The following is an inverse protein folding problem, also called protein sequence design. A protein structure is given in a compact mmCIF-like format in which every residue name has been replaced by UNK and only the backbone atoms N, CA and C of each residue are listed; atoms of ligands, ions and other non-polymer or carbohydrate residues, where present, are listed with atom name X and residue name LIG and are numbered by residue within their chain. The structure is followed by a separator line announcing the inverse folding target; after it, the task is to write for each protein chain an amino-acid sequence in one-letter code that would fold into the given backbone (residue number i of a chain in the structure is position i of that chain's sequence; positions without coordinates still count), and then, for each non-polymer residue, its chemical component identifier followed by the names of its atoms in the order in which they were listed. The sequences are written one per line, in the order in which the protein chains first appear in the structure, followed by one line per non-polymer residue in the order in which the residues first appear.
data_IF_852101220742
#
_entry.id   IF_852101220742
#
_cell.length_a   1.000
_cell.length_b   1.000
_cell.length_c   1.000
_cell.angle_alpha   90.00
_cell.angle_beta   90.00
_cell.angle_gamma   90.00
#
_symmetry.space_group_name_H-M   'P 1'
#
loop_
_entity.id
_entity.type
_entity.pdbx_description
1 polymer ?
#
# COMPACT_ATOMS: atom_id res chain seq x y z
N UNK A 1 25.19 -7.99 5.24
CA UNK A 1 23.66 -7.87 4.82
C UNK A 1 23.86 -6.56 3.95
N UNK A 2 23.90 -5.40 3.91
CA UNK A 2 24.77 -4.59 3.27
C UNK A 2 25.30 -4.46 2.29
N UNK A 3 26.04 -5.20 1.94
CA UNK A 3 27.15 -5.36 0.91
C UNK A 3 26.51 -6.69 0.14
N UNK A 4 25.63 -7.51 0.68
CA UNK A 4 24.96 -8.61 0.28
C UNK A 4 23.89 -7.79 -0.99
N UNK A 5 22.95 -6.85 -0.21
CA UNK A 5 22.05 -6.41 -0.99
C UNK A 5 22.76 -5.54 -1.79
N UNK A 6 23.63 -4.55 -1.62
CA UNK A 6 24.18 -4.00 -2.65
C UNK A 6 24.64 -4.64 -3.58
N UNK A 7 25.03 -6.18 -3.88
CA UNK A 7 25.57 -6.87 -4.67
C UNK A 7 24.47 -7.13 -5.66
N UNK A 8 23.41 -7.85 -4.70
CA UNK A 8 22.01 -8.29 -5.34
C UNK A 8 21.54 -7.08 -6.09
N UNK A 9 21.43 -5.77 -5.85
CA UNK A 9 20.73 -4.59 -6.56
C UNK A 9 21.56 -4.68 -7.49
N UNK A 10 23.05 -4.61 -7.58
CA UNK A 10 23.72 -4.31 -8.42
C UNK A 10 23.65 -5.48 -9.79
N UNK A 11 23.36 -6.50 -9.49
CA UNK A 11 23.35 -7.62 -10.51
C UNK A 11 22.50 -7.63 -11.18
N UNK A 12 20.93 -7.43 -10.85
CA UNK A 12 19.88 -7.11 -10.85
C UNK A 12 19.64 -6.12 -12.36
N UNK A 13 20.54 -5.03 -11.44
CA UNK A 13 20.07 -3.90 -12.14
C UNK A 13 20.87 -3.94 -13.44
N UNK A 14 22.12 -4.55 -13.72
CA UNK A 14 23.10 -5.22 -14.96
C UNK A 14 22.05 -5.55 -16.04
N UNK A 15 21.65 -6.23 -15.38
CA UNK A 15 20.35 -7.11 -16.12
C UNK A 15 19.16 -6.74 -17.16
N UNK A 16 18.58 -5.77 -16.21
CA UNK A 16 17.57 -4.76 -16.16
C UNK A 16 17.31 -3.79 -15.12
N UNK A 17 17.43 -2.22 -15.52
CA UNK A 17 17.69 -1.03 -15.27
C UNK A 17 16.00 -0.65 -14.97
N UNK A 18 15.50 -0.95 -16.03
CA UNK A 18 13.62 -0.95 -15.47
C UNK A 18 13.04 -1.84 -13.78
N UNK A 19 13.91 -2.55 -13.12
CA UNK A 19 13.72 -3.49 -11.65
C UNK A 19 13.82 -1.81 -11.19
N UNK A 20 14.42 -1.09 -11.48
CA UNK A 20 14.85 0.47 -10.18
C UNK A 20 13.36 1.14 -10.17
N UNK A 21 12.19 0.63 -11.11
CA UNK A 21 11.18 1.85 -11.41
C UNK A 21 10.46 0.88 -10.53
N UNK A 22 10.16 -0.51 -10.17
CA UNK A 22 9.61 -2.09 -10.23
C UNK A 22 9.06 -1.63 -8.59
N UNK A 23 7.87 -1.42 -8.92
CA UNK A 23 7.37 -1.65 -7.14
C UNK A 23 7.81 -2.61 -6.13
N UNK A 24 7.82 -3.71 -6.61
CA UNK A 24 8.40 -5.02 -6.14
C UNK A 24 9.41 -5.35 -5.59
N UNK A 25 10.92 -4.21 -6.65
CA UNK A 25 11.97 -4.39 -6.06
C UNK A 25 12.02 -3.38 -5.17
N UNK A 26 11.32 -2.01 -5.67
CA UNK A 26 11.38 -0.83 -4.70
C UNK A 26 11.21 -1.13 -2.81
N UNK A 27 10.08 -1.85 -2.63
CA UNK A 27 9.19 -2.77 -1.72
C UNK A 27 10.32 -4.01 -0.58
N UNK A 28 10.55 -4.32 -1.84
CA UNK A 28 11.64 -5.73 -1.34
C UNK A 28 12.97 -5.03 -1.07
N UNK A 29 13.91 -4.17 -1.32
CA UNK A 29 14.96 -3.60 -0.93
C UNK A 29 14.58 -2.80 0.35
N UNK A 30 13.66 -1.53 -0.01
CA UNK A 30 13.07 -0.91 1.32
C UNK A 30 13.28 -1.46 2.39
N UNK A 31 11.95 -2.67 2.03
CA UNK A 31 11.92 -3.62 3.60
C UNK A 31 12.58 -4.03 4.20
N UNK A 32 14.26 -4.66 3.85
CA UNK A 32 15.24 -5.53 3.92
C UNK A 32 16.24 -4.40 4.86
N UNK A 33 16.40 -2.99 3.77
CA UNK A 33 16.66 -2.06 4.73
C UNK A 33 16.64 -1.49 5.59
N UNK A 34 14.72 -1.29 5.78
CA UNK A 34 13.94 -1.26 7.12
C UNK A 34 14.54 -2.62 8.12
N UNK A 35 14.50 -3.55 7.67
CA UNK A 35 14.85 -4.26 9.14
C UNK A 35 16.13 -3.90 9.55
N UNK A 36 17.24 -4.38 8.61
CA UNK A 36 18.21 -3.29 9.21
C UNK A 36 18.65 -2.54 9.81
N UNK A 37 18.02 -1.24 9.34
CA UNK A 37 17.72 0.18 10.07
C UNK A 37 16.88 0.38 11.51
N UNK A 38 15.65 -0.48 11.26
CA UNK A 38 14.83 -0.34 12.56
C UNK A 38 14.91 -1.08 13.78
N UNK A 39 15.01 -2.75 13.02
CA UNK A 39 14.92 -4.02 14.05
C UNK A 39 15.59 -3.64 15.86
N UNK A 40 17.06 -3.25 15.70
CA UNK A 40 17.58 -2.70 16.72
C UNK A 40 16.93 -2.07 17.83
N UNK A 41 16.62 -0.73 17.13
CA UNK A 41 16.25 0.48 17.89
C UNK A 41 14.09 -0.02 18.22
N UNK A 42 13.52 -1.15 17.66
CA UNK A 42 12.28 -1.14 17.96
C UNK A 42 12.52 -2.27 19.12
N UNK A 43 13.21 -3.39 19.38
CA UNK A 43 13.46 -4.19 20.15
C UNK A 43 13.56 -3.52 21.26
N UNK A 44 14.87 -2.33 21.38
CA UNK A 44 15.15 -1.63 22.78
C UNK A 44 14.13 -0.74 23.34
N UNK A 45 12.57 -1.06 22.46
CA UNK A 45 11.52 -0.36 23.08
C UNK A 45 10.51 -1.20 24.27
N UNK A 46 10.80 -2.85 23.95
CA UNK A 46 10.03 -3.85 24.27
C UNK A 46 11.33 -4.43 25.45
N UNK A 47 10.79 -5.00 26.60
CA UNK A 47 11.07 -5.70 27.69
C UNK A 47 12.00 -7.15 26.54
N UNK A 48 12.72 -7.34 27.33
CA UNK A 48 13.98 -8.82 26.74
C UNK A 48 13.27 -9.75 26.76
N UNK A 49 13.16 -10.94 26.24
CA UNK A 49 13.11 -12.30 26.27
C UNK A 49 13.39 -13.12 27.51
N UNK A 50 13.30 -14.08 27.97
CA UNK A 50 13.31 -14.82 29.00
C UNK A 50 13.62 -16.21 28.70
N UNK A 51 12.77 -16.61 27.69
CA UNK A 51 12.66 -18.04 26.81
C UNK A 51 13.11 -18.33 26.08
N UNK A 52 13.43 -19.08 25.45
CA UNK A 52 14.32 -19.37 23.87
C UNK A 52 12.80 -18.85 23.06
N UNK A 53 11.13 -19.79 23.18
CA UNK A 53 10.50 -19.56 22.38
C UNK A 53 9.80 -18.10 21.93
N UNK A 54 10.39 -17.65 23.43
CA UNK A 54 9.53 -16.37 23.59
C UNK A 54 10.61 -15.13 22.93
N UNK A 55 12.44 -15.66 22.36
CA UNK A 55 13.02 -14.70 21.73
C UNK A 55 12.56 -14.93 20.20
N UNK A 56 12.42 -16.08 19.91
CA UNK A 56 12.30 -16.22 18.41
C UNK A 56 10.82 -15.28 17.79
N UNK A 57 10.07 -15.54 18.94
CA UNK A 57 9.01 -14.70 18.58
C UNK A 57 9.16 -12.91 18.71
N UNK A 58 10.01 -11.81 19.79
CA UNK A 58 10.24 -11.35 19.77
C UNK A 58 11.29 -10.49 18.57
N UNK A 59 12.12 -11.57 17.87
CA UNK A 59 12.89 -11.01 17.28
C UNK A 59 11.73 -11.25 15.68
N UNK A 60 11.08 -12.00 15.44
CA UNK A 60 10.14 -12.15 14.48
C UNK A 60 9.30 -10.91 14.60
N UNK A 61 8.64 -10.67 15.43
CA UNK A 61 8.14 -9.44 15.44
C UNK A 61 8.56 -8.26 15.41
N UNK A 62 9.97 -8.07 15.82
CA UNK A 62 10.57 -6.79 15.77
C UNK A 62 11.28 -6.56 13.89
N UNK A 63 11.43 -7.63 13.18
CA UNK A 63 11.82 -7.53 11.96
C UNK A 63 10.44 -7.19 10.88
N UNK A 64 9.39 -7.80 11.42
CA UNK A 64 8.13 -7.69 11.02
C UNK A 64 7.82 -5.92 11.33
N UNK A 65 7.80 -5.44 12.68
CA UNK A 65 7.41 -4.06 12.34
C UNK A 65 8.42 -3.41 11.65
N UNK A 66 9.79 -3.56 11.55
CA UNK A 66 10.94 -2.49 11.05
C UNK A 66 10.62 -2.68 9.39
N UNK A 67 10.34 -3.98 8.85
CA UNK A 67 9.66 -3.94 7.69
C UNK A 67 8.67 -3.14 7.13
N UNK A 68 7.94 -2.93 7.77
CA UNK A 68 6.63 -2.44 7.63
C UNK A 68 6.47 -1.01 8.07
N UNK A 69 7.25 -0.57 9.24
CA UNK A 69 7.15 0.43 9.39
C UNK A 69 7.90 1.51 8.07
N UNK A 70 9.02 0.55 7.39
CA UNK A 70 9.66 0.99 6.54
C UNK A 70 9.22 0.96 4.97
N UNK A 71 8.66 -0.42 4.87
CA UNK A 71 8.02 0.19 3.75
C UNK A 71 6.37 0.75 3.10
N UNK A 72 5.86 1.28 4.46
CA UNK A 72 4.34 1.87 4.55
C UNK A 72 4.46 3.16 3.85
N UNK A 73 5.42 4.02 3.63
CA UNK A 73 5.19 5.24 3.01
C UNK A 73 5.40 4.95 1.22
N UNK A 74 5.68 3.74 0.81
CA UNK A 74 6.00 3.43 -0.25
C UNK A 74 4.70 2.71 -1.01
N UNK A 75 3.95 2.40 0.22
CA UNK A 75 2.33 1.62 0.14
C UNK A 75 1.21 2.29 -0.06
N UNK A 76 1.66 3.29 0.78
CA UNK A 76 0.70 4.65 0.83
C UNK A 76 0.37 5.38 -0.89
N UNK A 77 2.15 5.41 -0.89
CA UNK A 77 2.44 6.16 -1.98
C UNK A 77 2.01 5.30 -3.57
N UNK A 78 2.18 4.13 -3.92
CA UNK A 78 1.80 3.37 -4.96
C UNK A 78 0.50 2.54 -4.81
N UNK A 79 -0.43 2.64 -3.89
CA UNK A 79 -1.68 1.71 -3.66
C UNK A 79 -2.50 2.03 -3.06
N UNK A 80 -2.08 3.94 -2.28
CA UNK A 80 -3.21 4.64 -1.35
C UNK A 80 -4.19 4.47 -1.13
N UNK A 81 -3.47 3.22 -0.01
CA UNK A 81 -4.26 2.41 1.27
C UNK A 81 -3.21 2.21 1.95
N UNK A 82 -3.81 1.98 3.14
CA UNK A 82 -3.32 0.85 4.56
C UNK A 82 -4.37 0.39 5.35
N UNK A 83 -3.87 -0.72 5.63
CA UNK A 83 -4.79 -1.50 6.87
C UNK A 83 -4.08 -2.06 7.65
N UNK A 84 -4.41 -1.48 9.10
CA UNK A 84 -3.71 -2.23 9.85
C UNK A 84 -4.09 -3.87 10.22
N UNK A 85 -4.98 -4.23 9.57
CA UNK A 85 -4.97 -5.49 9.55
C UNK A 85 -4.05 -6.40 8.72
N UNK A 86 -3.74 -5.68 7.58
CA UNK A 86 -2.30 -5.87 6.87
C UNK A 86 -1.25 -6.52 7.79
N UNK A 87 -1.26 -5.64 9.07
CA UNK A 87 0.15 -6.15 9.80
C UNK A 87 -0.36 -7.31 10.23
N UNK A 88 -1.23 -7.83 11.01
CA UNK A 88 -0.97 -8.82 11.59
C UNK A 88 -1.68 -9.95 10.24
N UNK A 89 -2.15 -9.71 9.22
CA UNK A 89 -2.40 -10.82 8.38
C UNK A 89 -1.14 -10.93 7.56
N UNK A 90 -0.08 -10.56 7.23
CA UNK A 90 0.84 -10.65 6.86
C UNK A 90 1.98 -11.27 7.81
N UNK A 91 2.27 -10.99 8.76
CA UNK A 91 3.03 -11.43 10.33
C UNK A 91 2.24 -12.81 10.08
N UNK A 92 1.36 -13.68 10.16
CA UNK A 92 1.19 -14.90 9.76
C UNK A 92 0.57 -15.82 8.62
N UNK A 93 0.17 -14.97 7.47
CA UNK A 93 0.35 -15.48 6.09
C UNK A 93 1.52 -15.70 4.97
N UNK A 94 2.35 -14.57 5.53
CA UNK A 94 3.56 -14.66 4.46
C UNK A 94 4.61 -15.66 5.27
N UNK A 95 4.50 -16.09 6.07
CA UNK A 95 5.47 -17.86 6.85
C UNK A 95 4.41 -19.16 5.85
N UNK A 96 3.40 -18.70 6.51
CA UNK A 96 2.16 -19.90 5.94
C UNK A 96 2.59 -20.26 4.48
N UNK A 97 2.39 -19.03 3.73
CA UNK A 97 2.56 -19.09 2.05
C UNK A 97 3.94 -19.10 1.79
N UNK A 98 4.97 -19.06 2.36
CA UNK A 98 6.01 -19.87 1.72
C UNK A 98 6.46 -21.17 2.30
N UNK A 99 5.51 -21.70 2.96
CA UNK A 99 5.07 -23.72 3.51
C UNK A 99 4.57 -23.64 2.30
N UNK A 100 3.31 -23.19 1.94
CA UNK A 100 2.35 -24.06 0.85
C UNK A 100 3.27 -24.01 -0.32
N UNK A 101 4.12 -22.39 -0.63
CA UNK A 101 5.12 -22.66 -1.88
C UNK A 101 6.31 -23.78 -1.61
N UNK A 102 6.95 -23.86 -0.82
CA UNK A 102 7.64 -24.98 -0.89
C UNK A 102 7.41 -26.37 -0.82
N UNK A 103 6.12 -26.75 -0.22
CA UNK A 103 5.21 -27.82 -0.24
C UNK A 103 4.75 -28.19 -1.53
N UNK A 104 3.95 -27.52 -2.02
CA UNK A 104 3.67 -27.46 -3.41
C UNK A 104 4.85 -27.66 -4.24
N UNK A 105 5.79 -27.08 -4.87
CA UNK A 105 6.75 -27.41 -5.38
C UNK A 105 7.41 -28.80 -5.25
N UNK A 106 7.59 -29.39 -3.84
CA UNK A 106 7.81 -30.58 -3.72
C UNK A 106 6.90 -31.68 -3.99
N UNK A 107 5.45 -30.86 -3.78
CA UNK A 107 4.46 -32.26 -4.57
C UNK A 107 4.41 -32.56 -5.89
N UNK A 108 4.69 -31.36 -6.77
CA UNK A 108 4.90 -31.74 -8.15
C UNK A 108 5.86 -32.04 -8.46
N UNK A 109 7.36 -31.85 -7.95
CA UNK A 109 8.35 -33.25 -7.94
C UNK A 109 8.23 -34.54 -7.62
N UNK A 110 7.61 -34.32 -6.37
CA UNK A 110 6.67 -36.07 -6.04
C UNK A 110 5.99 -36.39 -7.08
N UNK A 111 5.18 -35.95 -7.74
CA UNK A 111 4.29 -36.71 -8.72
C UNK A 111 4.94 -36.93 -9.52
N UNK A 112 6.07 -36.27 -10.38
CA UNK A 112 6.81 -36.13 -11.49
C UNK A 112 7.85 -37.40 -11.51
N UNK A 113 7.78 -37.57 -10.03
CA UNK A 113 8.57 -39.26 -9.76
C UNK A 113 8.19 -40.19 -9.66
N UNK A 114 6.66 -40.27 -9.87
CA UNK A 114 5.87 -41.49 -9.88
C UNK A 114 5.05 -41.72 -8.68
N UNK A 115 5.23 -40.36 -7.22
CA UNK A 115 4.53 -40.60 -6.10
C UNK A 115 2.97 -40.33 -6.34
N UNK A 116 2.52 -40.41 -6.86
CA UNK A 116 0.72 -39.94 -7.38
C UNK A 116 0.08 -40.71 -6.29
N UNK A 117 0.63 -41.86 -5.95
CA UNK A 117 -0.97 -42.91 -4.92
C UNK A 117 -0.25 -42.37 -3.41
N UNK A 118 -0.28 -41.08 -3.08
CA UNK A 118 -0.26 -41.52 -1.76
C UNK A 118 -1.48 -40.38 -0.93
N UNK A 119 -2.09 -41.09 -0.75
CA UNK A 119 -3.84 -39.71 -0.85
C UNK A 119 -3.60 -38.94 0.50
N UNK A 120 -3.17 -39.57 1.85
CA UNK A 120 -3.17 -39.40 3.03
C UNK A 120 -2.24 -37.91 2.54
N UNK A 121 -1.13 -37.77 1.42
CA UNK A 121 -0.13 -36.59 1.79
C UNK A 121 -0.81 -35.58 1.30
N UNK A 122 -1.55 -35.85 -0.29
CA UNK A 122 -2.27 -34.38 -0.91
C UNK A 122 -3.56 -34.34 -0.42
N UNK A 123 -4.06 -35.13 0.46
CA UNK A 123 -5.25 -35.17 1.35
C UNK A 123 -4.51 -33.54 2.93
N UNK A 124 -3.86 -34.43 2.78
CA UNK A 124 -3.11 -33.34 4.13
C UNK A 124 -2.80 -32.27 3.43
N UNK A 125 -2.05 -31.81 2.12
CA UNK A 125 -1.75 -30.47 1.66
C UNK A 125 -2.96 -29.81 1.52
N UNK A 126 -4.22 -30.66 1.17
CA UNK A 126 -5.43 -29.95 0.27
C UNK A 126 -6.24 -28.91 1.79
N UNK A 127 -6.07 -30.14 2.73
CA UNK A 127 -6.76 -28.96 3.81
C UNK A 127 -6.15 -28.32 4.46
N UNK A 128 -4.62 -28.39 4.64
CA UNK A 128 -3.78 -27.26 4.87
C UNK A 128 -4.21 -26.29 3.71
N UNK A 129 -4.18 -26.15 2.71
CA UNK A 129 -4.64 -24.76 1.44
C UNK A 129 -5.90 -24.26 1.92
N UNK A 130 -6.79 -25.21 2.34
CA UNK A 130 -8.07 -24.76 2.44
C UNK A 130 -8.07 -24.07 3.58
N UNK A 131 -7.11 -24.63 4.96
CA UNK A 131 -7.33 -23.57 6.06
C UNK A 131 -6.75 -22.37 5.59
N UNK A 132 -5.53 -22.04 5.18
CA UNK A 132 -5.03 -20.65 4.49
C UNK A 132 -6.17 -20.22 4.32
N UNK A 133 -6.73 -20.40 3.19
CA UNK A 133 -7.75 -19.94 2.54
C UNK A 133 -8.90 -19.50 3.15
N UNK A 134 -8.80 -19.77 4.22
CA UNK A 134 -10.08 -19.46 4.90
C UNK A 134 -9.67 -18.29 5.91
N UNK A 135 -8.53 -18.45 6.54
CA UNK A 135 -7.53 -17.75 7.13
C UNK A 135 -7.81 -16.37 5.96
N UNK A 136 -7.26 -16.59 5.10
CA UNK A 136 -7.52 -14.92 4.19
C UNK A 136 -8.67 -15.17 3.88
N UNK A 137 -9.85 -15.31 3.83
CA UNK A 137 -11.20 -14.59 3.48
C UNK A 137 -11.96 -13.93 4.79
N UNK A 138 -11.07 -14.99 5.94
CA UNK A 138 -11.81 -14.26 7.37
C UNK A 138 -10.56 -12.88 7.65
N UNK A 139 -9.62 -12.90 7.26
CA UNK A 139 -8.89 -11.27 7.20
C UNK A 139 -9.72 -10.58 6.22
N UNK A 140 -10.46 -10.98 5.07
CA UNK A 140 -10.84 -9.74 3.93
C UNK A 140 -12.36 -9.75 5.10
N UNK A 141 -12.74 -10.04 5.64
CA UNK A 141 -13.67 -10.11 6.55
C UNK A 141 -13.57 -8.22 7.41
N UNK A 142 -12.39 -7.87 7.65
CA UNK A 142 -12.28 -6.93 8.03
C UNK A 142 -11.71 -5.20 7.06
N UNK A 143 -12.15 -5.64 6.10
CA UNK A 143 -11.55 -4.93 4.98
C UNK A 143 -12.30 -3.35 5.62
N UNK A 144 -13.30 -2.90 5.97
CA UNK A 144 -14.02 -1.68 6.54
C UNK A 144 -12.97 -1.34 7.50
N UNK A 145 -11.81 -1.87 8.20
CA UNK A 145 -10.73 -1.01 8.73
C UNK A 145 -9.74 -0.78 8.05
N UNK A 146 -9.39 -0.63 6.61
CA UNK A 146 -8.87 -0.56 5.28
C UNK A 146 -9.52 1.33 4.93
N UNK A 147 -8.58 1.76 5.63
CA UNK A 147 -8.02 3.29 4.95
C UNK A 147 -7.90 3.46 3.37
N UNK A 148 -8.86 4.04 2.79
CA UNK A 148 -8.58 3.64 1.50
C UNK A 148 -8.48 5.25 1.13
N UNK A 149 -7.67 5.45 -0.57
CA UNK A 149 -8.17 7.01 -1.16
C UNK A 149 -6.87 7.91 -0.35
N UNK A 150 -5.55 7.51 0.25
CA UNK A 150 -4.45 7.86 1.13
C UNK A 150 -3.68 8.67 -0.05
N UNK A 151 -4.11 9.84 -0.66
CA UNK A 151 -3.13 10.81 -1.72
C UNK A 151 -1.70 10.85 -1.01
N UNK A 152 -1.10 10.31 -1.83
CA UNK A 152 0.87 10.64 -0.93
C UNK A 152 0.98 11.49 -2.41
N UNK A 153 1.72 12.68 -2.35
CA UNK A 153 3.17 13.30 -3.48
C UNK A 153 4.65 12.61 -2.98
N UNK A 154 5.00 12.94 -4.23
CA UNK A 154 6.82 12.30 -4.07
C UNK A 154 7.71 12.83 -3.12
N UNK A 155 7.00 14.45 -2.40
CA UNK A 155 7.22 15.50 -1.72
C UNK A 155 7.17 15.21 -0.27
N UNK A 156 5.93 14.41 -0.19
CA UNK A 156 5.28 14.22 0.81
C UNK A 156 6.01 12.32 1.01
N UNK A 157 6.32 11.68 0.48
CA UNK A 157 6.65 10.53 0.13
C UNK A 157 8.55 10.69 0.87
N UNK A 158 9.19 11.70 0.41
CA UNK A 158 10.58 12.04 0.84
C UNK A 158 10.68 12.09 1.86
N UNK A 159 9.62 12.89 2.79
CA UNK A 159 9.52 13.56 4.01
C UNK A 159 9.24 12.46 4.50
N UNK A 160 8.32 11.40 4.74
CA UNK A 160 8.58 10.42 5.30
C UNK A 160 9.17 9.47 5.36
N UNK A 161 10.07 9.45 4.17
CA UNK A 161 10.82 8.01 4.07
C UNK A 161 12.46 9.36 5.22
N UNK A 162 12.38 10.47 5.25
CA UNK A 162 13.54 11.36 6.05
C UNK A 162 12.92 11.09 7.42
N UNK A 163 11.88 11.17 7.88
CA UNK A 163 10.71 11.06 8.91
C UNK A 163 11.34 9.17 9.81
N UNK A 164 11.27 7.98 9.10
CA UNK A 164 11.40 6.97 9.37
C UNK A 164 13.28 6.85 9.32
N UNK A 165 13.60 7.35 8.39
CA UNK A 165 15.19 7.78 8.94
C UNK A 165 16.08 8.33 10.09
N UNK A 166 15.21 9.27 10.53
CA UNK A 166 15.50 10.35 11.43
C UNK A 166 14.94 8.93 13.26
N UNK A 167 13.79 8.40 12.76
CA UNK A 167 13.35 7.50 14.06
C UNK A 167 14.41 6.73 14.37
N UNK A 168 14.93 6.02 14.02
CA UNK A 168 16.20 5.63 14.36
C UNK A 168 16.88 5.90 16.07
N UNK A 169 17.37 7.20 15.38
CA UNK A 169 18.03 8.34 16.21
C UNK A 169 17.37 8.43 17.17
N UNK A 170 15.84 8.88 17.28
CA UNK A 170 14.85 9.15 18.19
C UNK A 170 14.85 7.99 19.35
N UNK A 171 14.43 6.82 18.66
CA UNK A 171 13.99 5.63 19.43
C UNK A 171 15.31 5.49 20.24
N UNK A 172 16.88 5.38 20.15
CA UNK A 172 18.03 4.97 20.34
C UNK A 172 18.35 6.20 21.50
N UNK A 173 18.32 7.37 21.42
CA UNK A 173 18.79 8.55 22.62
C UNK A 173 17.71 9.26 22.79
N UNK A 174 16.27 8.98 23.29
CA UNK A 174 15.15 9.78 23.10
C UNK A 174 14.90 10.95 23.52
N UNK A 175 16.15 11.14 24.60
CA UNK A 175 16.16 12.29 25.51
C UNK A 175 17.74 13.54 24.78
N UNK A 176 18.27 13.08 23.83
CA UNK A 176 18.88 13.99 23.15
C UNK A 176 18.10 14.65 22.41
N UNK A 177 18.31 16.08 22.62
CA UNK A 177 17.76 17.11 22.24
C UNK A 177 18.40 17.46 20.50
N UNK A 178 18.88 16.86 20.20
CA UNK A 178 19.32 17.04 18.65
C UNK A 178 18.55 16.28 17.92
N UNK A 179 18.70 15.01 18.13
CA UNK A 179 17.79 13.84 17.95
C UNK A 179 16.51 14.08 17.43
N UNK A 180 15.89 14.67 18.87
CA UNK A 180 14.61 15.39 18.79
C UNK A 180 14.10 16.33 17.99
N UNK A 181 14.82 17.15 17.63
CA UNK A 181 14.99 18.24 16.74
C UNK A 181 14.81 17.85 15.84
N UNK A 182 15.70 16.78 15.36
CA UNK A 182 16.18 16.23 13.50
C UNK A 182 14.69 15.43 13.08
N UNK A 183 14.17 14.56 14.12
CA UNK A 183 13.00 13.82 14.08
C UNK A 183 11.87 15.27 14.01
N UNK A 184 11.22 15.94 14.85
CA UNK A 184 10.50 16.82 15.15
C UNK A 184 10.74 18.04 13.72
N UNK A 185 11.43 18.15 13.36
CA UNK A 185 11.40 19.13 11.81
C UNK A 185 10.90 18.55 10.82
N UNK A 186 11.84 17.47 10.77
CA UNK A 186 10.78 16.45 9.10
C UNK A 186 9.67 16.46 9.78
N UNK A 187 9.07 15.67 10.68
CA UNK A 187 7.63 15.65 10.86
C UNK A 187 6.93 16.89 11.00
N UNK A 188 7.33 18.07 11.21
CA UNK A 188 6.83 19.49 11.03
C UNK A 188 6.91 19.40 9.70
N UNK A 189 7.95 19.57 8.92
CA UNK A 189 7.74 20.04 7.42
C UNK A 189 6.87 18.84 6.49
N UNK A 190 6.63 17.59 6.88
CA UNK A 190 5.44 16.51 6.55
C UNK A 190 4.56 17.41 6.76
N UNK A 191 3.94 17.80 8.30
CA UNK A 191 2.82 18.10 8.01
C UNK A 191 2.19 19.41 7.19
N UNK A 192 3.51 20.25 7.26
CA UNK A 192 3.17 21.65 6.30
C UNK A 192 3.29 21.61 5.40
N UNK A 193 3.77 20.64 4.22
CA UNK A 193 3.94 20.02 3.16
C UNK A 193 2.25 19.59 2.87
N UNK A 194 1.57 18.48 3.92
CA UNK A 194 0.74 18.00 3.47
C UNK A 194 -0.57 18.91 3.77
N UNK A 195 -0.53 19.72 4.61
CA UNK A 195 -1.39 20.84 4.78
C UNK A 195 -1.71 21.79 4.17
N UNK A 196 -0.19 22.26 3.57
CA UNK A 196 0.37 23.20 1.92
C UNK A 196 -1.03 22.18 0.34
N UNK A 197 -0.72 20.99 0.14
CA UNK A 197 -1.19 20.89 -0.73
C UNK A 197 -2.56 20.57 -0.58
N UNK A 198 -3.57 20.09 1.02
CA UNK A 198 -4.25 19.44 1.43
C UNK A 198 -5.11 21.35 0.82
N UNK A 199 -4.50 22.33 0.94
CA UNK A 199 -4.90 23.98 0.69
C UNK A 199 -4.94 23.91 0.05
N UNK A 200 -4.09 23.57 -0.92
CA UNK A 200 -4.15 23.91 -2.75
C UNK A 200 -5.03 23.15 -3.33
N UNK A 201 -5.43 22.13 -3.22
CA UNK A 201 -6.55 21.10 -3.83
C UNK A 201 -7.80 21.34 -2.95
N UNK A 202 -7.53 21.78 -2.11
CA UNK A 202 -9.15 22.37 -1.44
C UNK A 202 -10.16 23.43 -2.04
N UNK A 203 -8.79 24.82 -2.29
CA UNK A 203 -9.31 25.79 -3.19
C UNK A 203 -9.69 25.49 -4.57
N UNK A 204 -8.74 24.65 -5.48
CA UNK A 204 -8.76 24.42 -6.78
C UNK A 204 -10.39 23.63 -6.94
N UNK A 205 -10.79 24.90 -7.83
CA UNK A 205 -12.03 24.95 -9.04
C UNK A 205 -11.69 24.41 -9.66
N UNK A 206 -12.19 23.02 -10.17
CA UNK A 206 -12.20 22.46 -11.68
C UNK A 206 -13.19 21.48 -12.22
N UNK A 207 -13.23 22.03 -13.58
CA UNK A 207 -13.97 20.75 -14.12
C UNK A 207 -13.64 20.24 -15.43
N UNK A 208 -13.56 18.61 -15.44
CA UNK A 208 -12.85 17.58 -15.96
C UNK A 208 -13.93 16.75 -16.53
N UNK A 209 -13.42 16.76 -18.04
CA UNK A 209 -14.34 15.45 -18.71
C UNK A 209 -13.45 13.98 -18.88
N UNK A 210 -13.59 13.29 -18.04
CA UNK A 210 -13.08 11.77 -17.97
C UNK A 210 -13.58 11.01 -19.50
N UNK A 211 -12.96 10.63 -19.99
CA UNK A 211 -13.09 9.12 -20.85
C UNK A 211 -13.33 8.34 -20.08
N UNK A 212 -14.20 7.30 -19.99
CA UNK A 212 -14.65 5.70 -19.90
C UNK A 212 -15.30 5.24 -21.55
N UNK A 213 -14.13 4.18 -21.98
CA UNK A 213 -14.78 3.66 -23.03
C UNK A 213 -14.90 4.81 -24.43
N UNK A 214 -16.59 4.54 -24.20
CA UNK A 214 -17.01 5.86 -25.63
C UNK A 214 -18.28 6.67 -24.16
N UNK A 215 -17.94 6.66 -22.91
CA UNK A 215 -18.58 7.47 -22.61
C UNK A 215 -17.99 8.68 -22.19
N UNK A 216 -18.65 9.55 -21.94
CA UNK A 216 -17.93 10.81 -21.46
C UNK A 216 -18.46 11.30 -19.83
N UNK A 217 -17.44 11.75 -18.77
CA UNK A 217 -18.04 11.31 -17.49
C UNK A 217 -17.50 12.90 -16.96
N UNK A 218 -18.45 13.99 -16.69
CA UNK A 218 -18.33 15.62 -16.07
C UNK A 218 -17.55 15.52 -14.62
N UNK A 219 -16.87 15.66 -14.40
CA UNK A 219 -16.25 15.66 -12.77
C UNK A 219 -16.73 17.42 -12.83
N UNK A 220 -17.41 18.11 -11.64
CA UNK A 220 -17.44 19.43 -11.03
C UNK A 220 -16.89 19.38 -9.76
N UNK A 221 -15.66 20.15 -9.59
CA UNK A 221 -15.20 20.58 -8.02
C UNK A 221 -15.71 21.30 -7.03
N UNK A 222 -16.19 21.39 -6.25
CA UNK A 222 -16.46 22.50 -5.22
C UNK A 222 -15.94 22.84 -4.39
N UNK A 223 -14.77 22.97 -3.76
CA UNK A 223 -14.10 22.76 -2.78
C UNK A 223 -13.98 21.48 -2.06
N UNK A 224 -14.38 21.06 -1.43
CA UNK A 224 -14.37 19.65 -0.73
C UNK A 224 -15.49 18.72 -1.17
N UNK A 225 -16.62 18.75 -2.06
CA UNK A 225 -17.25 18.13 -2.62
C UNK A 225 -17.22 18.14 -4.37
N UNK A 226 -17.57 17.07 -4.97
CA UNK A 226 -17.40 16.49 -6.57
C UNK A 226 -18.63 16.29 -6.63
N UNK A 227 -18.97 16.88 -7.83
CA UNK A 227 -20.58 15.81 -8.45
C UNK A 227 -19.72 15.62 -9.74
N UNK A 228 -20.28 14.03 -10.12
CA UNK A 228 -20.20 13.72 -11.21
C UNK A 228 -21.21 12.97 -11.86
N UNK A 229 -21.20 13.75 -13.21
CA UNK A 229 -22.50 13.75 -13.82
C UNK A 229 -22.06 12.58 -15.06
N UNK A 230 -22.98 11.47 -15.63
CA UNK A 230 -22.42 10.31 -16.01
C UNK A 230 -24.33 10.08 -16.88
N UNK A 231 -24.06 9.12 -18.15
CA UNK A 231 -24.69 8.51 -18.48
C UNK A 231 -25.47 7.36 -17.41
N UNK A 232 -26.77 6.33 -17.18
CA UNK A 232 -26.93 5.56 -16.38
C UNK A 232 -26.40 4.26 -16.90
N UNK A 233 -25.48 3.43 -16.39
CA UNK A 233 -24.84 2.56 -17.08
C UNK A 233 -24.42 1.15 -16.06
N UNK A 234 -24.59 0.11 -16.84
CA UNK A 234 -24.43 -1.51 -16.27
C UNK A 234 -23.14 -1.33 -15.53
N UNK A 235 -22.05 -0.43 -15.78
CA UNK A 235 -20.65 -0.67 -15.25
C UNK A 235 -20.58 0.21 -14.16
N UNK A 236 -21.52 0.58 -13.79
CA UNK A 236 -21.24 2.12 -12.68
C UNK A 236 -20.12 1.62 -11.66
N UNK A 237 -19.71 -0.06 -11.17
CA UNK A 237 -19.18 -0.15 -10.57
C UNK A 237 -17.25 -0.44 -11.28
N UNK A 238 -17.18 0.05 -12.30
CA UNK A 238 -15.93 0.05 -13.30
C UNK A 238 -15.52 1.47 -13.10
N UNK A 239 -16.84 2.39 -13.81
CA UNK A 239 -16.30 3.38 -13.56
C UNK A 239 -16.24 4.30 -12.39
N UNK A 240 -16.38 3.78 -10.78
CA UNK A 240 -16.41 3.78 -9.68
C UNK A 240 -14.34 3.49 -9.74
N UNK A 241 -13.87 2.91 -9.80
CA UNK A 241 -12.73 1.84 -9.61
C UNK A 241 -11.54 2.97 -10.40
N UNK A 242 -11.92 2.91 -11.57
CA UNK A 242 -11.28 3.51 -13.00
C UNK A 242 -11.08 4.91 -13.41
N UNK A 243 -12.45 5.77 -12.55
CA UNK A 243 -12.61 6.85 -13.43
C UNK A 243 -12.68 7.43 -11.65
N UNK A 244 -13.67 7.76 -10.80
CA UNK A 244 -14.04 8.44 -10.02
C UNK A 244 -13.38 8.21 -8.56
N UNK A 245 -12.78 6.87 -8.44
CA UNK A 245 -11.67 6.67 -7.01
C UNK A 245 -9.97 7.35 -7.15
N UNK A 246 -10.11 7.27 -8.42
CA UNK A 246 -8.65 8.01 -9.09
C UNK A 246 -8.20 9.50 -8.88
N UNK A 247 -9.60 9.78 -9.34
CA UNK A 247 -10.28 11.25 -9.33
C UNK A 247 -10.07 11.89 -7.67
N UNK A 248 -10.86 11.44 -6.99
CA UNK A 248 -11.12 11.46 -5.79
C UNK A 248 -9.14 11.69 -4.77
N UNK A 249 -9.02 10.27 -4.51
CA UNK A 249 -7.58 10.21 -4.68
C UNK A 249 -6.61 11.42 -4.61
N UNK A 250 -6.52 11.77 -6.28
CA UNK A 250 -5.93 13.00 -6.47
C UNK A 250 -5.75 14.20 -6.24
N UNK A 251 -7.03 14.23 -6.33
CA UNK A 251 -8.12 15.50 -5.67
C UNK A 251 -7.77 15.73 -4.09
N UNK A 252 -7.93 14.93 -3.07
CA UNK A 252 -7.90 14.59 -1.80
C UNK A 252 -9.53 14.49 -1.55
N UNK A 253 -10.04 14.18 -1.73
CA UNK A 253 -11.74 14.52 -1.28
C UNK A 253 -11.97 13.31 -1.33
N UNK A 254 -13.17 13.04 -0.32
CA UNK A 254 -13.82 11.60 0.32
C UNK A 254 -15.44 11.93 -0.62
N UNK A 255 -15.59 13.11 -0.26
CA UNK A 255 -17.59 13.46 -0.29
C UNK A 255 -17.59 13.49 -1.77
N UNK A 256 -18.63 13.25 -2.41
CA UNK A 256 -19.11 12.75 -3.82
C UNK A 256 -20.62 12.27 -4.31
N UNK A 257 -20.75 13.13 -5.02
CA UNK A 257 -22.58 12.33 -5.75
C UNK A 257 -21.96 12.51 -7.67
N UNK A 258 -23.20 11.51 -7.66
CA UNK A 258 -23.25 11.15 -9.12
C UNK A 258 -24.77 11.57 -9.21
N UNK A 259 -24.94 11.93 -10.14
CA UNK A 259 -26.37 12.60 -11.08
C UNK A 259 -25.63 11.81 -12.14
N UNK A 260 -27.63 11.48 -12.91
CA UNK A 260 -27.46 10.84 -14.02
C UNK A 260 -27.87 12.17 -14.64
N UNK A 261 -27.52 11.85 -16.28
CA UNK A 261 -27.79 12.77 -17.50
C UNK A 261 -28.66 12.20 -18.34
N UNK A 262 -29.43 12.50 -18.68
CA UNK A 262 -30.54 11.90 -19.72
C UNK A 262 -30.00 11.38 -20.83
N UNK A 263 -30.08 10.02 -21.51
CA UNK A 263 -29.38 9.10 -22.61
C UNK A 263 -29.53 9.92 -23.94
N UNK A 264 -30.01 11.30 -24.37
CA UNK A 264 -30.23 12.20 -25.44
C UNK A 264 -29.18 13.09 -24.90
N UNK A 265 -28.81 13.21 -24.03
CA UNK A 265 -28.39 14.96 -23.85
C UNK A 265 -26.74 14.21 -24.62
N UNK A 266 -26.63 15.44 -25.56
CA UNK A 266 -25.47 15.65 -26.25
C UNK A 266 -24.49 16.77 -25.92
N UNK A 267 -24.35 17.23 -25.06
CA UNK A 267 -23.73 18.59 -24.52
C UNK A 267 -24.14 18.62 -22.82
N UNK A 268 -22.69 18.94 -22.48
CA UNK A 268 -22.56 19.72 -21.03
C UNK A 268 -22.48 20.84 -20.76
N UNK A 269 -23.27 21.98 -20.51
CA UNK A 269 -22.94 23.14 -20.33
C UNK A 269 -22.42 23.99 -18.75
N UNK A 270 -21.38 24.33 -19.04
CA UNK A 270 -20.89 24.73 -17.41
C UNK A 270 -19.96 26.15 -17.56
N UNK A 271 -20.37 27.04 -16.50
CA UNK A 271 -19.59 28.13 -17.14
C UNK A 271 -19.99 29.44 -18.32
N UNK A 272 -21.08 28.54 -18.90
CA UNK A 272 -20.99 29.42 -20.47
C UNK A 272 -20.01 28.66 -21.64
N UNK A 273 -19.37 27.39 -21.14
CA UNK A 273 -18.82 26.19 -22.02
C UNK A 273 -19.64 25.23 -22.67
N UNK A 274 -19.58 25.15 -23.74
CA UNK A 274 -20.10 23.50 -23.81
C UNK A 274 -19.27 22.38 -24.33
N UNK A 275 -19.54 21.86 -23.97
CA UNK A 275 -18.37 20.33 -23.69
C UNK A 275 -19.64 18.98 -24.53
N UNK A 276 -18.97 18.38 -25.57
CA UNK A 276 -19.62 17.78 -25.97
C UNK A 276 -19.22 16.37 -25.58
N UNK A 277 -20.74 15.62 -25.11
CA UNK A 277 -20.84 14.19 -24.33
C UNK A 277 -20.71 12.45 -25.44
N UNK A 278 -20.71 13.35 -26.91
CA UNK A 278 -20.65 12.59 -27.78
C UNK A 278 -19.52 11.65 -27.65
#
# INVERSE_FOLDING_TARGET
MLHSLALSAFILLIFDSNQLFDVGFQLSYVAVLGIYWLTNPIKNLFRKPMFKAEKVFYEISAMTFAAQIATLPLAIYYFHQFSFVSIIANLLIIPLSEVIIVSSLLMVVLIAFGFSNIPILYKAFDIFVEYILKLIHWFSNFESLMTRNISLNIFELSLLLLVIYFLKFFIKDFFNPRNLLRFGFCLLAFFVVRISFNLYQYNKEEMLVHGFYKEKIVSIKDKDHVIFWMKENKNEDKIRDFVINPYLTSSRIKDFKINYIPADSEAFVYRGKHYDLK
#
